data_IF_784913257947
#
_entry.id   IF_784913257947
#
_cell.length_a   1.000
_cell.length_b   1.000
_cell.length_c   1.000
_cell.angle_alpha   90.00
_cell.angle_beta   90.00
_cell.angle_gamma   90.00
#
_symmetry.space_group_name_H-M   'P 1'
#
loop_
_entity.id
_entity.type
_entity.pdbx_description
1 polymer ?
#
# COMPACT_ATOMS: atom_id res chain seq x y z
N UNK A 1 17.30 -20.30 -41.54
CA UNK A 1 16.60 -18.78 -41.17
C UNK A 1 15.11 -19.34 -40.72
N UNK A 2 15.13 -18.78 -39.51
CA UNK A 2 13.82 -19.03 -38.56
C UNK A 2 12.85 -17.48 -38.69
N UNK A 3 12.29 -17.43 -39.35
CA UNK A 3 11.22 -16.13 -39.34
C UNK A 3 10.35 -15.70 -38.23
N UNK A 4 11.10 -15.05 -37.34
CA UNK A 4 10.26 -14.54 -36.34
C UNK A 4 8.84 -13.98 -36.15
N UNK A 5 7.61 -14.80 -36.23
CA UNK A 5 6.70 -13.99 -36.33
C UNK A 5 6.69 -13.04 -35.36
N UNK A 6 6.45 -11.72 -35.68
CA UNK A 6 6.41 -10.81 -34.91
C UNK A 6 5.07 -10.77 -34.22
N UNK A 7 4.80 -11.07 -32.96
CA UNK A 7 3.45 -11.22 -32.61
C UNK A 7 2.66 -10.02 -31.93
N UNK A 8 1.92 -9.34 -33.13
CA UNK A 8 1.69 -8.04 -32.90
C UNK A 8 0.47 -8.13 -31.78
N UNK A 9 0.53 -7.33 -30.97
CA UNK A 9 0.45 -6.92 -29.45
C UNK A 9 -1.26 -6.60 -29.95
N UNK A 10 -2.09 -7.27 -29.90
CA UNK A 10 -3.44 -6.63 -29.75
C UNK A 10 -3.71 -6.14 -28.52
N UNK A 11 -4.07 -4.56 -28.90
CA UNK A 11 -4.36 -3.73 -27.48
C UNK A 11 -5.75 -3.98 -27.38
N UNK A 12 -6.17 -4.54 -26.57
CA UNK A 12 -7.57 -4.73 -25.92
C UNK A 12 -8.07 -3.33 -25.72
N UNK A 13 -9.34 -2.50 -26.14
CA UNK A 13 -9.89 -1.46 -25.70
C UNK A 13 -9.90 -1.38 -24.40
N UNK A 14 -10.07 -0.24 -23.95
CA UNK A 14 -10.42 0.20 -22.86
C UNK A 14 -12.26 0.31 -22.09
N UNK A 15 -12.60 0.17 -21.18
CA UNK A 15 -13.71 0.07 -20.98
C UNK A 15 -14.08 0.88 -19.47
N UNK A 16 -15.12 1.70 -19.48
CA UNK A 16 -15.67 2.44 -18.12
C UNK A 16 -16.97 1.71 -17.99
N UNK A 17 -16.84 1.83 -16.33
CA UNK A 17 -19.31 1.19 -16.26
C UNK A 17 -19.88 2.36 -16.44
N UNK A 18 -21.17 1.90 -16.17
CA UNK A 18 -21.87 2.53 -16.97
C UNK A 18 -22.03 3.69 -16.54
N UNK A 19 -21.65 4.20 -14.55
CA UNK A 19 -21.65 5.71 -14.19
C UNK A 19 -21.00 6.25 -14.50
N UNK A 20 -20.00 5.53 -14.85
CA UNK A 20 -18.41 6.77 -15.28
C UNK A 20 -18.49 6.98 -16.76
N UNK A 21 -19.29 6.14 -17.33
CA UNK A 21 -19.78 6.53 -18.75
C UNK A 21 -20.69 8.08 -18.72
N UNK A 22 -21.75 7.93 -17.85
CA UNK A 22 -22.85 9.06 -18.24
C UNK A 22 -22.46 10.05 -17.15
N UNK A 23 -21.42 9.96 -16.27
CA UNK A 23 -20.66 11.20 -15.75
C UNK A 23 -19.69 11.81 -16.86
N UNK A 24 -19.17 10.85 -17.42
CA UNK A 24 -18.31 11.75 -18.60
C UNK A 24 -19.20 13.13 -19.84
N UNK A 25 -20.83 11.97 -19.97
CA UNK A 25 -20.66 12.87 -21.31
C UNK A 25 -22.17 13.84 -20.35
N UNK A 26 -22.27 14.05 -19.25
CA UNK A 26 -22.76 15.11 -18.14
C UNK A 26 -21.52 16.54 -18.31
N UNK A 27 -20.06 15.97 -18.25
CA UNK A 27 -19.30 16.47 -18.16
C UNK A 27 -18.86 17.47 -19.03
N UNK A 28 -19.07 16.61 -20.19
CA UNK A 28 -18.50 16.89 -21.26
C UNK A 28 -18.44 18.24 -22.12
N UNK A 29 -17.79 19.08 -22.43
CA UNK A 29 -17.99 20.69 -22.86
C UNK A 29 -18.51 20.56 -24.77
N UNK A 30 -19.38 21.40 -24.98
CA UNK A 30 -20.03 21.99 -26.38
C UNK A 30 -18.33 21.57 -27.48
N UNK A 31 -17.91 22.48 -26.85
CA UNK A 31 -16.30 22.66 -27.21
C UNK A 31 -15.69 21.64 -27.68
N UNK A 32 -15.99 20.14 -26.60
CA UNK A 32 -15.29 19.06 -26.99
C UNK A 32 -13.18 19.29 -25.97
N UNK A 33 -13.38 20.56 -25.53
CA UNK A 33 -11.64 20.70 -25.33
C UNK A 33 -11.18 20.47 -24.20
N UNK A 34 -12.17 20.15 -22.64
CA UNK A 34 -12.04 19.55 -21.24
C UNK A 34 -11.68 18.20 -21.41
N UNK A 35 -11.23 18.24 -20.18
CA UNK A 35 -10.43 16.63 -20.16
C UNK A 35 -11.76 15.29 -20.14
N UNK A 36 -13.14 15.66 -19.75
CA UNK A 36 -14.41 14.93 -20.11
C UNK A 36 -14.29 14.47 -20.76
N UNK A 37 -14.41 15.83 -22.18
CA UNK A 37 -14.89 15.36 -23.57
C UNK A 37 -13.30 14.54 -24.12
N UNK A 38 -12.47 14.68 -23.57
CA UNK A 38 -10.84 13.83 -24.19
C UNK A 38 -11.46 12.39 -23.74
N UNK A 39 -11.95 12.19 -22.58
CA UNK A 39 -12.15 10.90 -22.18
C UNK A 39 -13.24 10.20 -22.61
N UNK A 40 -14.33 10.85 -22.67
CA UNK A 40 -15.50 10.95 -23.35
C UNK A 40 -14.83 9.80 -24.95
N UNK A 41 -14.26 10.77 -25.79
CA UNK A 41 -14.19 10.19 -26.90
C UNK A 41 -13.27 9.14 -27.17
N UNK A 42 -12.48 9.20 -26.30
CA UNK A 42 -10.80 8.37 -25.95
C UNK A 42 -11.76 6.60 -25.72
N UNK A 43 -12.77 7.02 -24.65
CA UNK A 43 -14.18 5.70 -24.64
C UNK A 43 -15.08 5.04 -25.97
N UNK A 44 -15.48 5.81 -26.62
CA UNK A 44 -15.92 5.68 -27.34
C UNK A 44 -15.25 4.96 -28.95
N UNK A 45 -13.90 4.80 -28.56
CA UNK A 45 -13.13 4.25 -29.94
C UNK A 45 -13.11 3.07 -29.24
N UNK A 46 -12.93 2.47 -30.51
CA UNK A 46 -12.98 0.80 -30.71
C UNK A 46 -11.45 -0.28 -30.99
N UNK A 47 -10.58 0.95 -31.11
CA UNK A 47 -9.22 0.48 -31.36
C UNK A 47 -8.05 0.81 -30.03
N UNK A 48 -7.74 -0.12 -29.91
CA UNK A 48 -6.73 0.31 -28.25
C UNK A 48 -5.37 1.00 -28.68
N UNK A 49 -5.16 1.12 -30.38
CA UNK A 49 -3.69 2.00 -30.71
C UNK A 49 -4.52 3.06 -30.75
N UNK A 50 -5.15 4.10 -31.38
CA UNK A 50 -6.10 5.24 -31.04
C UNK A 50 -6.18 5.63 -29.98
N UNK A 51 -6.85 4.83 -28.77
CA UNK A 51 -7.13 5.35 -27.43
C UNK A 51 -5.50 5.74 -27.01
N UNK A 52 -4.32 4.95 -26.96
CA UNK A 52 -3.02 5.77 -26.64
C UNK A 52 -2.41 7.41 -26.50
N UNK A 53 -3.26 7.41 -28.07
CA UNK A 53 -2.66 9.22 -28.25
C UNK A 53 -3.58 9.56 -27.80
N UNK A 54 -4.94 9.44 -27.24
CA UNK A 54 -5.66 10.14 -26.15
C UNK A 54 -5.07 10.18 -25.06
N UNK A 55 -4.82 9.20 -24.45
CA UNK A 55 -4.32 8.83 -23.06
C UNK A 55 -2.69 9.62 -22.99
N UNK A 56 -1.99 10.31 -23.81
CA UNK A 56 -0.64 10.86 -24.07
C UNK A 56 -1.19 12.52 -23.92
N UNK A 57 -2.37 12.57 -24.22
CA UNK A 57 -2.75 13.86 -24.07
C UNK A 57 -3.54 14.39 -23.13
N UNK A 58 -3.74 13.34 -21.71
CA UNK A 58 -4.33 13.90 -20.43
C UNK A 58 -3.71 15.23 -20.22
N UNK A 59 -2.06 15.06 -20.07
CA UNK A 59 -1.29 15.65 -19.16
C UNK A 59 -1.21 16.96 -19.73
N UNK A 60 -0.82 17.21 -21.01
CA UNK A 60 -1.19 18.43 -21.56
C UNK A 60 -2.16 19.43 -21.76
N UNK A 61 -2.99 18.40 -21.14
CA UNK A 61 -4.57 19.15 -21.42
C UNK A 61 -4.65 20.04 -19.46
N UNK A 62 -4.49 19.17 -18.81
CA UNK A 62 -4.38 19.47 -17.55
C UNK A 62 -3.06 20.62 -17.53
N UNK A 63 -1.79 20.66 -17.47
CA UNK A 63 -1.04 21.60 -17.63
C UNK A 63 -1.74 22.81 -18.21
N UNK A 64 -2.72 22.79 -19.21
CA UNK A 64 -3.31 24.05 -19.48
C UNK A 64 -4.41 24.80 -18.74
N UNK A 65 -4.91 23.82 -17.96
CA UNK A 65 -6.07 23.92 -16.90
C UNK A 65 -5.65 24.13 -15.50
N UNK A 66 -4.61 24.69 -15.32
CA UNK A 66 -4.23 24.86 -14.53
C UNK A 66 -3.61 26.52 -13.73
N UNK A 67 -4.57 27.18 -14.37
CA UNK A 67 -4.65 28.45 -14.10
C UNK A 67 -5.07 29.50 -12.61
N UNK A 68 -6.19 28.63 -11.41
CA UNK A 68 -6.87 29.12 -10.82
C UNK A 68 -6.44 28.85 -9.04
N UNK A 69 -5.82 27.95 -8.57
CA UNK A 69 -5.31 27.25 -7.45
C UNK A 69 -6.10 26.34 -6.82
N UNK A 70 -7.13 26.21 -7.23
CA UNK A 70 -8.30 25.16 -6.82
C UNK A 70 -8.52 23.83 -8.16
N UNK A 71 -8.42 23.07 -7.53
CA UNK A 71 -8.42 21.92 -8.38
C UNK A 71 -10.81 21.83 -8.87
N UNK A 72 -10.70 21.77 -10.20
CA UNK A 72 -12.06 21.82 -10.59
C UNK A 72 -12.96 20.52 -10.59
N UNK A 73 -14.24 20.68 -10.01
CA UNK A 73 -14.96 19.50 -9.75
C UNK A 73 -14.76 18.07 -11.16
N UNK A 74 -15.27 19.25 -12.11
CA UNK A 74 -14.75 17.81 -13.62
C UNK A 74 -13.47 17.12 -13.72
N UNK A 75 -12.42 17.80 -13.04
CA UNK A 75 -11.05 18.18 -13.22
C UNK A 75 -11.06 16.32 -12.56
N UNK A 76 -11.27 16.56 -11.00
CA UNK A 76 -11.65 15.66 -10.11
C UNK A 76 -12.36 14.24 -10.41
N UNK A 77 -13.29 14.44 -10.86
CA UNK A 77 -14.47 13.53 -11.48
C UNK A 77 -13.88 12.51 -12.50
N UNK A 78 -12.45 12.76 -13.57
CA UNK A 78 -11.93 12.84 -14.75
C UNK A 78 -11.16 11.99 -14.10
N UNK A 79 -10.54 12.32 -12.94
CA UNK A 79 -9.30 11.47 -12.25
C UNK A 79 -9.67 10.43 -11.03
N UNK A 80 -10.97 10.93 -10.91
CA UNK A 80 -11.62 9.27 -10.18
C UNK A 80 -11.97 8.53 -11.56
N UNK A 81 -12.54 8.72 -12.53
CA UNK A 81 -12.68 8.13 -13.94
C UNK A 81 -11.39 7.28 -14.36
N UNK A 82 -10.36 7.78 -14.06
CA UNK A 82 -9.03 7.88 -14.62
C UNK A 82 -8.14 6.86 -14.02
N UNK A 83 -9.23 6.36 -12.46
CA UNK A 83 -8.45 5.48 -11.66
C UNK A 83 -9.44 4.21 -12.09
N UNK A 84 -10.57 4.32 -12.24
CA UNK A 84 -11.33 3.23 -12.43
C UNK A 84 -11.32 2.79 -13.49
N UNK A 85 -10.67 3.25 -14.60
CA UNK A 85 -10.11 2.69 -16.29
C UNK A 85 -8.84 1.91 -15.45
N UNK A 86 -7.64 2.77 -15.47
CA UNK A 86 -6.90 1.71 -14.96
C UNK A 86 -6.93 0.80 -14.23
N UNK A 87 -7.76 0.79 -12.86
CA UNK A 87 -8.38 -0.73 -12.03
C UNK A 87 -9.07 -1.86 -13.09
N UNK A 88 -9.71 -1.05 -14.17
CA UNK A 88 -10.25 -2.36 -14.99
C UNK A 88 -9.27 -2.36 -16.58
N UNK A 89 -8.25 -2.39 -16.52
CA UNK A 89 -7.31 -2.70 -17.58
C UNK A 89 -6.82 -3.70 -16.61
N UNK A 90 -6.11 -5.12 -17.66
CA UNK A 90 -5.73 -6.33 -17.93
C UNK A 90 -4.07 -5.84 -17.34
N UNK A 91 -3.56 -6.11 -16.74
CA UNK A 91 -2.13 -5.91 -16.19
C UNK A 91 -1.49 -6.25 -17.71
N UNK A 92 -1.28 -7.19 -18.76
CA UNK A 92 -0.89 -7.42 -19.98
C UNK A 92 -1.21 -6.26 -20.69
N UNK A 93 -2.33 -5.50 -20.34
CA UNK A 93 -2.74 -4.41 -21.47
C UNK A 93 -1.63 -3.37 -21.76
N UNK A 94 -1.36 -2.63 -23.28
CA UNK A 94 -0.50 -1.60 -23.38
C UNK A 94 -0.97 -0.60 -22.39
N UNK A 95 -2.02 -0.46 -22.90
CA UNK A 95 -2.97 1.15 -22.43
C UNK A 95 -2.81 1.06 -20.90
N UNK A 96 -2.56 0.20 -20.24
CA UNK A 96 -2.42 -0.33 -18.25
C UNK A 96 -1.20 0.77 -18.23
N UNK A 97 -0.16 0.24 -18.91
CA UNK A 97 1.16 0.98 -18.96
C UNK A 97 1.50 2.62 -19.18
N UNK A 98 0.79 2.49 -21.16
CA UNK A 98 0.69 4.00 -21.25
C UNK A 98 -0.12 4.85 -19.80
N UNK A 99 -0.78 4.56 -19.56
CA UNK A 99 -1.88 5.20 -18.74
C UNK A 99 -0.82 5.84 -16.94
N UNK A 100 -0.54 4.80 -16.73
CA UNK A 100 0.51 4.74 -15.58
C UNK A 100 1.71 5.97 -16.49
N UNK A 101 2.22 5.50 -17.28
CA UNK A 101 3.54 6.82 -17.52
C UNK A 101 3.01 8.13 -17.81
N UNK A 102 1.67 8.35 -18.87
CA UNK A 102 1.08 9.02 -18.77
C UNK A 102 0.25 10.20 -16.84
N UNK A 103 -0.13 9.25 -16.15
CA UNK A 103 -0.36 9.80 -14.84
C UNK A 103 1.20 9.94 -14.00
N UNK A 104 2.19 9.55 -14.13
CA UNK A 104 3.33 9.78 -13.49
C UNK A 104 3.60 11.32 -14.13
N UNK A 105 2.94 12.03 -15.01
CA UNK A 105 3.58 12.81 -15.47
C UNK A 105 2.64 13.92 -15.30
N UNK A 106 1.61 13.76 -14.01
CA UNK A 106 0.63 14.76 -14.02
C UNK A 106 1.16 16.15 -13.09
N UNK A 107 0.61 17.11 -13.59
CA UNK A 107 1.05 18.28 -12.47
C UNK A 107 0.79 18.12 -10.54
N UNK A 108 1.98 18.56 -10.36
CA UNK A 108 1.98 18.33 -9.09
C UNK A 108 0.67 18.83 -8.21
N UNK A 109 -0.21 19.57 -8.64
CA UNK A 109 -1.18 20.45 -8.42
C UNK A 109 -2.28 19.25 -8.55
N UNK A 110 -2.36 18.38 -8.48
CA UNK A 110 -3.17 17.43 -9.32
C UNK A 110 -2.96 15.93 -8.29
N UNK A 111 -1.83 15.73 -7.99
CA UNK A 111 -1.36 14.70 -7.16
C UNK A 111 -2.30 13.87 -5.84
N UNK A 112 -2.61 15.02 -5.35
CA UNK A 112 -3.69 15.04 -4.16
C UNK A 112 -4.33 14.35 -4.27
N UNK A 113 -5.75 14.68 -5.05
CA UNK A 113 -6.30 14.37 -5.76
C UNK A 113 -6.93 13.11 -6.63
N UNK A 114 -5.37 13.40 -7.57
CA UNK A 114 -5.56 11.74 -8.16
C UNK A 114 -5.21 10.64 -6.79
N UNK A 115 -4.52 11.32 -6.34
CA UNK A 115 -4.15 9.68 -5.02
C UNK A 115 -5.64 9.57 -4.35
N UNK A 116 -6.08 10.32 -3.63
CA UNK A 116 -7.49 10.23 -3.18
C UNK A 116 -8.35 9.34 -4.11
N UNK A 117 -8.44 9.59 -5.42
CA UNK A 117 -9.70 8.56 -6.15
C UNK A 117 -8.56 7.62 -6.69
N UNK A 118 -7.68 7.76 -6.85
CA UNK A 118 -6.88 5.62 -6.57
C UNK A 118 -7.29 4.95 -5.48
N UNK A 119 -7.26 5.72 -4.42
CA UNK A 119 -7.28 5.14 -3.13
C UNK A 119 -8.65 4.59 -2.83
N UNK A 120 -9.58 5.70 -3.29
CA UNK A 120 -10.86 5.16 -3.00
C UNK A 120 -11.71 3.93 -3.69
N UNK A 121 -10.99 4.11 -4.98
CA UNK A 121 -11.63 3.26 -6.02
C UNK A 121 -10.91 1.90 -5.54
N UNK A 122 -9.79 1.60 -5.54
CA UNK A 122 -9.19 0.15 -4.63
C UNK A 122 -9.83 -0.12 -3.06
N UNK A 123 -10.25 1.02 -2.37
CA UNK A 123 -11.03 0.97 -1.37
C UNK A 123 -12.50 -0.12 -1.79
N UNK A 124 -13.27 0.49 -2.71
CA UNK A 124 -14.25 0.37 -3.01
C UNK A 124 -14.30 -1.31 -3.90
N UNK A 125 -13.09 -1.81 -4.37
CA UNK A 125 -12.92 -3.07 -5.31
C UNK A 125 -12.67 -4.02 -3.76
N UNK A 126 -11.77 -3.29 -2.64
CA UNK A 126 -11.71 -4.27 -1.70
C UNK A 126 -13.03 -4.42 -0.95
N UNK A 127 -13.76 -3.51 -0.92
CA UNK A 127 -14.97 -3.62 0.41
C UNK A 127 -16.12 -4.26 -0.64
N UNK A 128 -15.95 -4.51 -1.65
CA UNK A 128 -16.86 -5.51 -2.63
C UNK A 128 -16.49 -6.33 -3.24
N UNK A 129 -15.50 -6.88 -3.03
CA UNK A 129 -15.11 -8.16 -2.80
C UNK A 129 -15.37 -9.12 -2.40
N UNK A 130 -16.36 -9.99 -2.51
CA UNK A 130 -17.19 -11.34 -2.08
C UNK A 130 -16.44 -12.61 -2.29
N UNK A 131 -15.57 -12.73 -3.79
CA UNK A 131 -15.40 -14.30 -4.09
C UNK A 131 -13.47 -14.21 -4.78
N UNK A 132 -12.98 -15.40 -4.86
CA UNK A 132 -11.86 -15.54 -4.86
C UNK A 132 -11.46 -14.51 -6.32
N UNK A 133 -11.94 -14.91 -7.17
CA UNK A 133 -11.61 -14.13 -8.27
C UNK A 133 -11.68 -12.56 -8.27
N UNK A 134 -12.31 -11.84 -7.60
CA UNK A 134 -12.50 -10.70 -7.16
C UNK A 134 -11.23 -10.08 -6.38
N UNK A 135 -11.12 -10.98 -4.90
CA UNK A 135 -10.06 -10.75 -4.34
C UNK A 135 -8.67 -10.89 -5.23
N UNK A 136 -8.42 -12.08 -6.45
CA UNK A 136 -7.42 -12.26 -6.71
C UNK A 136 -7.56 -10.78 -7.76
N UNK A 137 -8.43 -10.05 -8.73
CA UNK A 137 -8.14 -8.82 -9.22
C UNK A 137 -7.50 -7.57 -8.40
N UNK A 138 -8.10 -7.65 -7.08
CA UNK A 138 -7.31 -6.01 -6.20
C UNK A 138 -5.82 -6.75 -5.91
N UNK A 139 -5.77 -8.04 -5.97
CA UNK A 139 -3.61 -8.37 -5.74
C UNK A 139 -3.65 -7.73 -6.47
N UNK A 140 -4.17 -8.03 -7.99
CA UNK A 140 -3.51 -7.90 -9.46
C UNK A 140 -3.28 -6.32 -9.67
N UNK A 141 -4.17 -5.79 -9.16
CA UNK A 141 -4.24 -4.30 -9.46
C UNK A 141 -3.31 -3.48 -8.55
N UNK A 142 -3.40 -3.60 -7.12
CA UNK A 142 -2.59 -3.13 -6.01
C UNK A 142 -0.96 -3.29 -6.89
N UNK A 143 -1.07 -4.44 -6.97
CA UNK A 143 0.34 -4.81 -7.66
C UNK A 143 0.95 -4.13 -8.65
N UNK A 144 -0.03 -3.83 -9.46
CA UNK A 144 0.10 -2.78 -10.91
C UNK A 144 -0.10 -1.87 -9.69
N UNK A 145 -0.34 -0.69 -9.63
CA UNK A 145 0.09 -0.11 -8.59
C UNK A 145 1.29 0.77 -8.21
N UNK A 146 1.46 -0.31 -7.72
CA UNK A 146 3.02 -0.59 -7.23
C UNK A 146 4.23 -0.94 -8.25
N UNK A 147 4.13 -0.92 -9.19
CA UNK A 147 4.89 -1.40 -10.53
C UNK A 147 5.01 -0.30 -11.39
N UNK A 148 6.30 0.86 -10.81
CA UNK A 148 6.95 1.69 -11.87
C UNK A 148 5.54 2.71 -11.55
N UNK A 149 4.65 3.15 -11.61
CA UNK A 149 3.63 4.05 -11.08
C UNK A 149 3.72 4.36 -9.81
N UNK A 150 4.06 5.71 -9.83
CA UNK A 150 4.33 6.44 -8.92
C UNK A 150 2.95 7.25 -7.52
N UNK A 151 2.28 8.03 -8.67
CA UNK A 151 0.87 7.80 -8.02
C UNK A 151 -0.03 6.91 -7.46
N UNK A 152 0.22 5.63 -8.36
CA UNK A 152 -0.45 4.31 -7.63
C UNK A 152 0.21 4.01 -6.26
N UNK A 153 1.84 4.26 -6.29
CA UNK A 153 2.21 3.26 -4.78
C UNK A 153 2.01 4.28 -4.10
N UNK A 154 1.75 5.81 -3.99
CA UNK A 154 1.29 6.65 -3.15
C UNK A 154 -0.51 6.47 -2.51
N UNK A 155 -1.44 5.87 -3.60
CA UNK A 155 -2.48 5.51 -2.97
C UNK A 155 -2.64 3.74 -2.52
N UNK A 156 -1.69 3.25 -2.97
CA UNK A 156 -1.50 2.19 -2.05
C UNK A 156 -1.55 2.31 -0.83
N UNK A 157 0.07 3.29 -0.56
CA UNK A 157 0.19 3.57 0.74
C UNK A 157 -0.90 3.93 1.60
N UNK A 158 -1.58 4.83 0.90
CA UNK A 158 -2.85 5.63 1.49
C UNK A 158 -3.77 4.42 1.78
N UNK A 159 -3.91 3.81 1.31
CA UNK A 159 -4.95 2.46 1.72
C UNK A 159 -4.88 1.55 2.88
N UNK A 160 -3.57 1.38 2.65
CA UNK A 160 -2.95 0.90 3.67
C UNK A 160 -2.82 1.39 5.02
N UNK A 161 -2.38 2.29 5.26
CA UNK A 161 -2.67 3.52 6.53
C UNK A 161 -3.48 3.84 6.51
N UNK A 162 -4.76 3.89 6.15
CA UNK A 162 -6.40 4.60 6.54
C UNK A 162 -6.72 2.99 6.68
N UNK A 163 -7.12 2.19 5.73
CA UNK A 163 -8.01 1.22 5.93
C UNK A 163 -7.26 -0.11 6.22
N UNK A 164 -6.13 -0.75 5.54
CA UNK A 164 -6.40 -1.97 6.46
C UNK A 164 -5.17 -2.00 7.82
N UNK A 165 -4.93 -1.33 7.92
CA UNK A 165 -4.40 -0.72 9.24
C UNK A 165 -5.11 0.07 10.51
N UNK A 166 -5.96 1.13 9.80
CA UNK A 166 -7.12 1.82 10.85
C UNK A 166 -8.27 1.14 10.55
N UNK A 167 -8.61 0.42 10.01
CA UNK A 167 -10.24 0.09 10.31
C UNK A 167 -10.06 -1.45 10.96
N UNK A 168 -10.40 -1.86 12.10
CA UNK A 168 -10.98 -3.30 12.53
C UNK A 168 -11.66 -3.88 12.07
N UNK A 169 -12.74 -3.32 11.48
CA UNK A 169 -13.71 -4.31 10.79
C UNK A 169 -13.56 -5.11 9.59
N UNK A 170 -12.27 -5.46 8.84
CA UNK A 170 -11.72 -6.05 7.95
C UNK A 170 -10.61 -7.16 8.40
N UNK A 171 -10.95 -7.01 9.73
CA UNK A 171 -9.19 -7.85 10.33
C UNK A 171 -9.08 -9.55 9.62
N UNK A 172 -10.06 -10.46 9.73
CA UNK A 172 -9.54 -11.55 9.28
C UNK A 172 -9.98 -11.67 8.28
N UNK A 173 -10.32 -10.84 7.31
CA UNK A 173 -9.73 -10.96 5.90
C UNK A 173 -8.47 -10.08 5.41
N UNK A 174 -8.66 -9.12 5.90
CA UNK A 174 -7.50 -8.20 5.89
C UNK A 174 -5.83 -9.10 6.01
N UNK A 175 -5.84 -10.17 6.91
CA UNK A 175 -4.73 -10.39 7.44
C UNK A 175 -4.21 -11.86 6.38
N UNK A 176 -4.94 -12.13 5.80
CA UNK A 176 -4.92 -13.73 4.76
C UNK A 176 -4.43 -12.62 3.15
N UNK A 177 -5.51 -11.90 2.97
CA UNK A 177 -5.11 -10.40 2.07
C UNK A 177 -3.95 -9.96 1.70
N UNK A 178 -3.57 -9.21 2.79
CA UNK A 178 -2.34 -8.69 2.93
C UNK A 178 -0.96 -9.89 2.95
N UNK A 179 -0.78 -10.92 3.58
CA UNK A 179 0.29 -11.93 3.13
C UNK A 179 -0.09 -12.49 1.85
N UNK A 180 -0.90 -12.33 0.72
CA UNK A 180 -1.29 -13.06 -0.64
C UNK A 180 -0.34 -11.80 -1.15
N UNK A 181 -0.74 -10.42 -0.57
CA UNK A 181 -0.17 -9.31 -1.50
C UNK A 181 1.16 -9.11 -1.44
N UNK A 182 1.90 -10.03 -0.18
CA UNK A 182 2.81 -9.81 0.04
C UNK A 182 3.77 -10.32 -0.93
N UNK A 183 3.43 -12.02 -1.05
CA UNK A 183 3.73 -12.84 -2.01
C UNK A 183 3.86 -12.42 -3.10
N UNK A 184 2.79 -12.37 -3.76
CA UNK A 184 2.47 -11.98 -5.21
C UNK A 184 3.20 -10.45 -5.43
N UNK A 185 3.66 -9.59 -4.90
CA UNK A 185 4.51 -8.22 -5.20
C UNK A 185 6.07 -8.71 -4.42
N UNK A 186 6.44 -9.45 -4.03
CA UNK A 186 7.88 -9.85 -3.97
C UNK A 186 8.36 -10.76 -5.08
N UNK A 187 7.22 -11.83 -5.57
CA UNK A 187 7.70 -12.44 -6.41
C UNK A 187 7.76 -11.77 -7.83
N UNK A 188 7.11 -10.33 -7.92
CA UNK A 188 7.18 -10.01 -9.37
C UNK A 188 8.20 -9.20 -9.56
N UNK A 189 8.50 -8.58 -8.35
CA UNK A 189 9.58 -7.60 -8.14
C UNK A 189 11.44 -8.25 -8.08
N UNK A 190 11.54 -9.84 -7.19
CA UNK A 190 12.03 -10.45 -8.24
C UNK A 190 12.31 -10.99 -9.45
N UNK A 191 11.40 -10.96 -10.08
CA UNK A 191 11.09 -11.28 -11.30
C UNK A 191 11.76 -10.68 -12.42
N UNK A 192 11.82 -9.02 -11.86
CA UNK A 192 11.92 -7.89 -12.96
C UNK A 192 13.37 -7.40 -12.66
N UNK A 193 13.99 -7.47 -11.49
CA UNK A 193 15.15 -6.66 -11.22
C UNK A 193 16.07 -7.59 -11.65
N UNK A 194 17.12 -7.09 -11.98
CA UNK A 194 18.78 -7.41 -12.14
C UNK A 194 19.25 -7.98 -11.22
N UNK A 195 19.06 -7.10 -10.01
CA UNK A 195 19.88 -7.24 -9.05
C UNK A 195 19.32 -6.90 -7.62
N UNK A 196 19.76 -6.70 -6.47
CA UNK A 196 18.93 -6.49 -5.61
C UNK A 196 18.08 -5.29 -4.85
N UNK A 197 18.35 -4.65 -5.85
CA UNK A 197 17.34 -2.89 -5.54
C UNK A 197 15.79 -3.25 -5.38
N UNK A 198 15.52 -4.54 -5.87
CA UNK A 198 13.98 -4.72 -5.22
C UNK A 198 14.20 -5.20 -3.75
N UNK A 199 14.74 -4.99 -3.37
CA UNK A 199 14.55 -5.16 -1.50
C UNK A 199 14.34 -3.75 -1.31
N UNK A 200 14.91 -2.47 -2.28
CA UNK A 200 14.62 -0.92 -1.24
C UNK A 200 13.42 -0.87 -1.57
N UNK A 201 12.56 -1.57 -3.22
CA UNK A 201 11.03 -1.07 -3.59
C UNK A 201 10.14 -1.74 -2.29
N UNK A 202 10.36 -2.93 -1.82
CA UNK A 202 9.65 -3.73 -1.29
C UNK A 202 9.62 -3.03 0.24
N UNK A 203 10.92 -2.16 1.07
CA UNK A 203 11.15 -1.83 1.68
C UNK A 203 10.24 -0.59 1.53
N UNK A 204 10.10 0.54 1.02
CA UNK A 204 9.54 1.54 0.81
C UNK A 204 7.81 1.28 0.76
N UNK A 205 7.53 -0.10 0.21
CA UNK A 205 6.01 0.20 -0.13
C UNK A 205 5.61 -0.57 0.98
N UNK A 206 5.95 -1.81 2.01
CA UNK A 206 5.16 -2.49 3.09
C UNK A 206 5.91 -2.40 4.26
N UNK A 207 7.11 -1.70 4.46
CA UNK A 207 8.08 -1.58 5.54
C UNK A 207 7.82 -0.06 5.67
N UNK A 208 7.82 0.72 5.08
CA UNK A 208 7.74 2.25 5.72
C UNK A 208 6.48 2.75 6.24
N UNK A 209 5.76 2.10 5.79
CA UNK A 209 4.27 2.81 6.10
C UNK A 209 3.66 1.98 7.49
N UNK A 210 4.18 0.81 7.39
CA UNK A 210 3.96 0.26 8.82
C UNK A 210 5.32 0.61 9.49
N UNK A 211 6.00 1.10 9.58
CA UNK A 211 7.04 2.12 10.62
C UNK A 211 6.31 3.26 11.10
N UNK A 212 5.82 3.80 9.80
CA UNK A 212 5.09 5.19 10.27
C UNK A 212 3.92 4.84 11.52
N UNK A 213 2.93 4.34 10.89
CA UNK A 213 2.11 3.43 11.89
C UNK A 213 2.16 3.27 13.22
N UNK A 214 3.70 2.27 13.30
CA UNK A 214 3.97 2.29 14.53
C UNK A 214 4.66 2.74 15.16
N UNK A 215 5.22 4.20 15.03
CA UNK A 215 5.90 5.05 15.41
C UNK A 215 4.99 6.20 15.94
N UNK A 216 3.87 6.38 14.88
CA UNK A 216 2.83 7.92 15.16
C UNK A 216 1.41 7.22 15.40
N UNK A 217 0.91 6.43 14.71
CA UNK A 217 -0.12 5.19 15.03
C UNK A 217 -0.74 5.66 16.60
N UNK A 218 -2.49 5.39 16.46
CA UNK A 218 -2.74 5.32 17.72
C UNK A 218 -2.37 3.79 18.55
N UNK A 219 -3.37 3.36 19.56
CA UNK A 219 -2.90 2.39 20.17
C UNK A 219 -3.56 1.24 19.44
N UNK A 220 -4.63 1.44 18.74
CA UNK A 220 -5.76 0.23 18.58
C UNK A 220 -5.05 -0.14 16.98
N UNK A 221 -4.36 0.72 16.01
CA UNK A 221 -3.61 0.98 15.01
C UNK A 221 -2.12 0.42 15.23
N UNK A 222 -1.63 0.47 16.26
CA UNK A 222 -0.20 0.20 16.65
C UNK A 222 -0.02 -1.44 17.17
N UNK A 223 -1.46 -2.04 17.98
CA UNK A 223 -2.14 -3.74 18.13
C UNK A 223 -2.15 -4.53 17.07
N UNK A 224 -2.76 -3.87 15.84
CA UNK A 224 -3.16 -4.61 15.02
C UNK A 224 -2.03 -4.58 14.10
N UNK A 225 -0.93 -3.79 13.97
CA UNK A 225 0.37 -3.91 13.10
C UNK A 225 0.97 -4.46 13.81
N UNK A 226 1.31 -5.02 15.02
CA UNK A 226 2.10 -5.71 15.55
C UNK A 226 1.42 -7.10 15.41
N UNK A 227 0.08 -7.75 15.59
CA UNK A 227 -0.71 -8.50 15.89
C UNK A 227 -1.12 -9.00 14.57
N UNK A 228 -1.23 -8.37 13.67
CA UNK A 228 -0.91 -9.19 12.17
C UNK A 228 -0.57 -8.81 11.18
N UNK A 229 -0.20 -7.81 11.22
CA UNK A 229 1.17 -7.50 9.65
C UNK A 229 1.96 -8.03 9.83
N UNK A 230 2.74 -7.06 10.65
CA UNK A 230 4.38 -7.59 11.03
C UNK A 230 4.91 -8.54 10.95
N UNK A 231 3.88 -9.84 11.70
CA UNK A 231 4.21 -11.43 11.73
C UNK A 231 4.33 -11.80 9.97
N UNK A 232 3.15 -11.44 9.47
CA UNK A 232 3.28 -11.54 8.32
C UNK A 232 4.39 -11.56 7.54
N UNK A 233 4.40 -9.92 7.56
CA UNK A 233 5.43 -9.16 6.40
C UNK A 233 6.90 -10.03 6.94
N UNK A 234 7.32 -10.91 8.25
CA UNK A 234 8.12 -10.91 8.68
C UNK A 234 8.84 -12.34 8.24
N UNK A 235 7.53 -13.15 7.81
CA UNK A 235 7.33 -14.47 7.45
C UNK A 235 7.87 -14.26 5.91
N UNK A 236 7.19 -13.45 5.11
CA UNK A 236 7.26 -13.16 3.84
C UNK A 236 8.92 -12.98 3.55
N UNK A 237 9.38 -11.91 4.30
CA UNK A 237 10.47 -11.19 3.89
C UNK A 237 11.40 -10.91 5.61
N UNK A 238 12.02 -11.94 5.93
CA UNK A 238 12.94 -12.11 7.16
C UNK A 238 14.41 -10.41 7.20
N UNK A 239 15.20 -10.72 6.21
CA UNK A 239 15.44 -9.89 5.95
C UNK A 239 15.19 -8.38 5.97
N UNK A 240 13.73 -7.82 6.28
CA UNK A 240 12.98 -6.34 6.33
C UNK A 240 13.70 -6.50 7.93
N UNK A 241 14.03 -7.45 8.73
CA UNK A 241 14.18 -6.80 10.81
C UNK A 241 15.31 -5.91 10.22
N UNK A 242 16.46 -6.31 9.72
CA UNK A 242 17.97 -5.50 9.45
C UNK A 242 17.30 -4.05 9.05
N UNK A 243 16.58 -3.53 8.54
CA UNK A 243 16.21 -2.39 7.77
C UNK A 243 15.44 -1.85 9.12
N UNK A 244 14.62 -2.60 9.28
CA UNK A 244 13.34 -1.76 10.40
C UNK A 244 14.62 -1.53 11.35
N UNK A 245 15.15 -2.31 12.13
CA UNK A 245 16.31 -2.09 12.99
C UNK A 245 16.65 -0.90 12.96
N UNK A 246 17.66 -0.52 12.00
CA UNK A 246 18.56 0.65 11.12
C UNK A 246 17.62 1.85 10.96
N UNK A 247 16.63 1.75 10.90
CA UNK A 247 15.73 3.35 10.88
C UNK A 247 15.52 3.61 12.11
N UNK A 248 14.86 2.30 12.73
CA UNK A 248 14.49 2.62 13.85
C UNK A 248 15.20 3.16 15.09
N UNK A 249 16.60 2.47 15.10
CA UNK A 249 17.58 3.25 15.81
C UNK A 249 17.92 4.84 15.51
N UNK A 250 18.02 5.24 13.80
CA UNK A 250 18.49 6.00 13.92
C UNK A 250 17.76 7.24 14.03
N UNK A 251 16.52 6.99 14.17
CA UNK A 251 15.00 7.69 14.74
C UNK A 251 15.30 7.73 16.08
N UNK A 252 15.24 6.86 16.87
CA UNK A 252 15.35 6.51 18.70
C UNK A 252 16.57 7.48 18.89
N UNK A 253 18.15 7.53 17.57
CA UNK A 253 19.08 8.40 18.16
C UNK A 253 19.28 9.87 17.59
N UNK A 254 18.37 9.82 16.63
CA UNK A 254 18.33 10.88 16.03
C UNK A 254 17.59 12.39 17.16
N UNK A 255 16.99 12.44 18.23
CA UNK A 255 16.59 13.08 19.16
C UNK A 255 16.18 12.63 20.43
N UNK A 256 16.87 12.89 21.10
CA UNK A 256 16.97 12.51 22.64
C UNK A 256 15.93 13.35 23.06
N UNK A 257 14.66 13.40 23.14
CA UNK A 257 14.18 14.01 24.17
C UNK A 257 12.47 14.52 23.36
N UNK A 258 12.53 14.17 22.31
CA UNK A 258 11.20 14.37 21.29
C UNK A 258 10.67 12.63 21.53
N UNK A 259 9.18 13.17 21.20
CA UNK A 259 7.67 12.30 21.53
C UNK A 259 8.17 11.48 20.15
N UNK A 260 8.53 11.96 19.31
CA UNK A 260 9.08 10.87 18.05
C UNK A 260 9.95 9.83 18.18
N UNK A 261 10.94 9.98 19.32
CA UNK A 261 12.40 9.59 19.99
C UNK A 261 11.50 8.06 20.70
N UNK A 262 10.27 8.07 21.59
CA UNK A 262 9.86 7.09 22.56
C UNK A 262 9.17 6.60 21.42
N UNK A 263 8.07 7.13 20.58
CA UNK A 263 7.55 6.24 19.33
C UNK A 263 8.37 5.24 18.61
N UNK A 264 9.69 5.64 18.45
CA UNK A 264 10.60 5.03 17.35
C UNK A 264 10.81 3.73 18.32
N UNK A 265 11.34 4.47 19.55
CA UNK A 265 12.06 2.62 20.45
C UNK A 265 10.90 1.78 20.88
N UNK A 266 9.58 2.55 21.37
CA UNK A 266 8.59 0.95 21.30
C UNK A 266 8.10 0.50 19.84
N UNK A 267 8.22 1.43 18.57
CA UNK A 267 8.27 0.04 17.69
C UNK A 267 9.42 -0.44 17.27
N UNK A 268 10.88 -0.23 17.69
CA UNK A 268 11.61 -1.54 17.59
C UNK A 268 11.47 -2.37 18.73
N UNK A 269 11.32 -2.36 19.78
CA UNK A 269 10.67 -3.60 20.76
C UNK A 269 9.47 -4.25 20.23
N UNK A 270 8.72 -3.80 19.55
CA UNK A 270 7.62 -4.33 19.05
C UNK A 270 8.37 -5.32 18.02
N UNK A 271 9.58 -4.99 16.74
CA UNK A 271 9.33 -5.55 15.87
C UNK A 271 10.54 -6.44 16.36
N UNK A 272 11.80 -6.43 17.68
CA UNK A 272 12.50 -7.56 18.00
C UNK A 272 11.78 -8.56 18.08
N UNK A 273 10.25 -8.02 19.10
CA UNK A 273 9.94 -9.25 20.42
C UNK A 273 8.80 -10.03 19.18
N UNK A 274 8.42 -9.83 17.70
CA UNK A 274 7.34 -9.99 17.35
C UNK A 274 8.58 -11.03 16.11
N UNK A 275 9.56 -10.63 15.86
CA UNK A 275 10.67 -11.19 15.28
C UNK A 275 11.05 -12.53 15.74
N UNK A 276 11.15 -12.35 17.12
CA UNK A 276 11.08 -13.51 18.08
C UNK A 276 10.23 -14.34 18.38
N UNK A 277 9.37 -14.36 18.47
CA UNK A 277 7.84 -15.06 18.92
C UNK A 277 7.76 -15.70 17.68
N UNK A 278 8.29 -15.42 16.37
CA UNK A 278 7.47 -16.04 15.08
C UNK A 278 9.10 -16.69 14.26
N UNK A 279 10.28 -16.94 15.38
CA UNK A 279 11.22 -17.92 15.07
C UNK A 279 12.07 -16.64 13.96
N UNK A 280 11.91 -15.71 13.71
CA UNK A 280 12.80 -15.25 13.08
C UNK A 280 14.27 -14.91 13.80
N UNK A 281 14.37 -14.70 15.33
CA UNK A 281 15.18 -14.45 16.35
C UNK A 281 15.54 -16.00 16.44
N UNK A 282 16.63 -16.44 15.72
CA UNK A 282 16.94 -18.13 16.40
C UNK A 282 17.91 -17.76 17.53
N UNK A 283 17.28 -18.56 19.29
CA UNK A 283 18.13 -18.24 19.97
C UNK A 283 18.94 -17.55 20.74
N UNK A 284 18.87 -16.33 21.50
CA UNK A 284 19.21 -15.87 22.21
C UNK A 284 20.67 -16.04 22.59
N UNK A 285 21.90 -15.67 21.91
CA UNK A 285 22.65 -14.46 22.45
C UNK A 285 23.39 -13.61 21.89
N UNK A 286 23.51 -13.47 20.59
CA UNK A 286 24.71 -12.52 19.85
C UNK A 286 24.31 -11.88 18.28
N UNK A 287 23.02 -12.31 18.37
CA UNK A 287 22.37 -11.56 16.78
C UNK A 287 21.99 -10.43 16.89
N UNK A 288 20.98 -10.68 18.06
CA UNK A 288 19.96 -9.08 18.00
C UNK A 288 20.80 -7.94 18.99
N UNK A 289 21.82 -8.36 19.70
CA UNK A 289 22.94 -7.63 20.49
C UNK A 289 23.80 -6.54 19.58
N UNK A 290 24.13 -7.44 18.59
CA UNK A 290 24.92 -6.51 17.30
C UNK A 290 23.96 -5.59 16.38
N UNK A 291 22.71 -6.02 16.32
CA UNK A 291 21.91 -5.07 15.47
C UNK A 291 21.28 -4.16 16.54
N UNK A 292 21.32 -4.48 18.01
CA UNK A 292 21.02 -2.81 18.63
C UNK A 292 21.62 -2.26 19.94
N UNK A 293 22.17 -0.98 19.58
CA UNK A 293 23.56 -0.47 20.24
C UNK A 293 22.80 0.27 21.44
N UNK A 294 21.54 0.41 21.73
CA UNK A 294 20.83 0.55 23.10
C UNK A 294 20.93 -0.42 24.12
N UNK A 295 21.26 0.08 25.44
CA UNK A 295 21.87 -0.73 26.52
C UNK A 295 20.00 -0.58 27.23
N UNK A 296 19.12 0.09 26.73
CA UNK A 296 17.87 0.22 27.79
C UNK A 296 17.09 -0.47 26.71
N UNK A 297 17.07 -0.60 25.15
CA UNK A 297 16.58 -1.57 24.82
C UNK A 297 16.86 -3.40 24.90
N UNK A 298 18.07 -3.42 25.28
CA UNK A 298 18.60 -4.93 25.42
C UNK A 298 18.16 -5.21 26.91
N UNK A 299 18.29 -4.28 27.89
CA UNK A 299 17.09 -4.26 29.30
C UNK A 299 15.82 -4.82 28.95
N UNK A 300 15.26 -4.08 28.41
CA UNK A 300 13.49 -4.19 28.07
C UNK A 300 13.26 -5.43 27.41
N UNK A 301 14.24 -6.34 26.32
CA UNK A 301 14.16 -7.34 25.84
C UNK A 301 14.67 -8.49 26.56
N UNK A 302 14.97 -8.39 27.80
CA UNK A 302 15.79 -9.32 28.80
C UNK A 302 14.89 -9.17 29.83
N UNK A 303 14.48 -8.07 30.62
CA UNK A 303 13.26 -8.08 31.74
C UNK A 303 12.11 -8.73 31.34
N UNK A 304 11.38 -8.73 30.06
CA UNK A 304 10.27 -9.96 29.95
C UNK A 304 10.29 -11.00 29.31
N UNK A 305 11.84 -11.40 29.68
CA UNK A 305 12.64 -12.83 29.96
C UNK A 305 11.73 -14.01 30.50
N UNK A 306 11.26 -13.08 31.56
CA UNK A 306 10.41 -14.35 32.87
C UNK A 306 8.99 -13.91 32.38
N UNK A 307 8.42 -12.98 31.73
CA UNK A 307 6.85 -13.10 31.81
C UNK A 307 6.23 -13.44 30.71
N UNK A 308 6.79 -13.95 29.53
CA UNK A 308 6.35 -14.25 27.95
C UNK A 308 6.37 -16.03 28.39
N UNK A 309 6.21 -16.57 29.88
CA UNK A 309 6.01 -18.15 29.57
C UNK A 309 4.66 -17.89 30.50
N UNK A 310 4.10 -16.91 31.05
CA UNK A 310 2.76 -17.53 31.79
C UNK A 310 1.56 -16.55 31.47
N UNK A 311 1.25 -15.79 30.37
CA UNK A 311 0.06 -15.26 29.74
C UNK A 311 -0.80 -16.17 28.52
N UNK A 312 -0.95 -17.06 28.81
CA UNK A 312 -2.02 -17.46 28.23
C UNK A 312 -3.27 -17.32 29.33
N UNK A 313 -3.87 -16.41 28.78
CA UNK A 313 -5.59 -15.77 29.59
C UNK A 313 -5.93 -17.10 30.43
N UNK A 314 -6.30 -16.15 31.49
CA UNK A 314 -7.50 -16.71 32.39
C UNK A 314 -7.99 -15.63 33.10
N UNK A 315 -9.28 -15.57 32.94
CA UNK A 315 -10.29 -14.51 33.33
C UNK A 315 -10.43 -14.17 34.66
N UNK A 316 -9.73 -13.34 35.47
CA UNK A 316 -9.64 -13.15 36.72
C UNK A 316 -11.44 -13.08 37.49
N UNK A 317 -11.86 -14.04 38.05
CA UNK A 317 -12.92 -14.12 38.18
C UNK A 317 -12.58 -13.46 39.67
N UNK A 318 -13.93 -12.21 40.23
CA UNK A 318 -14.21 -11.98 41.44
C UNK A 318 -13.71 -12.58 42.69
N UNK A 319 -13.03 -13.09 43.35
CA UNK A 319 -13.21 -13.57 44.84
C UNK A 319 -13.21 -12.87 46.32
N UNK A 320 -14.35 -12.15 46.65
CA UNK A 320 -14.43 -11.31 47.96
C UNK A 320 -13.84 -12.05 48.96
N UNK A 321 -12.91 -11.45 49.83
CA UNK A 321 -11.93 -12.34 51.05
C UNK A 321 -13.00 -12.41 52.25
N UNK A 322 -13.14 -13.58 52.44
CA UNK A 322 -14.00 -14.22 53.59
C UNK A 322 -12.79 -13.66 54.41
N UNK A 323 -13.23 -12.96 55.55
CA UNK A 323 -13.26 -13.04 57.23
C UNK A 323 -13.19 -14.17 58.34
N UNK A 324 -12.12 -14.74 58.80
CA UNK A 324 -12.33 -15.60 59.33
C UNK A 324 -12.61 -15.01 60.68
N UNK A 325 -13.90 -15.50 61.29
CA UNK A 325 -13.55 -15.26 62.93
C UNK A 325 -14.48 -16.65 63.32
N UNK A 326 -14.01 -17.78 64.29
CA UNK A 326 -14.48 -18.50 65.06
C UNK A 326 -16.18 -19.42 64.90
#
# INVERSE_FOLDING_TARGET
MGVKKKRETQVTSLTVCHQDLETLKALADVEGQNLASLLLHCVQLTDGVSQICYVKQIVPLLEKANKNGTCDPTIRSCLDILAGIYLSLNLKNPLKKVLASSLNGLPEFFLIEATQSFTSRLQEELNTSTDLYSYRKVIDNVSSCMENFDLGRSSVNNLLENEVMGDQSLVPYASDLLETMFKNHKSRLKSQAVDSTWIDKWHETWVSPLLRVLCEGNLDQKSYVIDYYLPKLLNCNPESLSYMVKILQTSADAKTGSYDSRGAVGALMACLRTARAHGHLQSATDAWRDLVSSARIKQGLIHQHCQAEDFRFYPVGNREPESLHL
#
